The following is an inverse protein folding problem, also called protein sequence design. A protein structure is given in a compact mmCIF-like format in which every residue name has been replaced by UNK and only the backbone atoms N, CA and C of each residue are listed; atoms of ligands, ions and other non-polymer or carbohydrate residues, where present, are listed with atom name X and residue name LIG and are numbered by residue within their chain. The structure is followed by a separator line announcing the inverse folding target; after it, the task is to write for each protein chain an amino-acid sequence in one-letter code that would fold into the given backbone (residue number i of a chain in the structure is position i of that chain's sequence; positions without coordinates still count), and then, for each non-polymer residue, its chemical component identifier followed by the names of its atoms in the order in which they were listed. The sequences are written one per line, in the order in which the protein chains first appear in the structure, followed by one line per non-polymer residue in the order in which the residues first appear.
data_IF_060582332089
#
_entry.id   IF_060582332089
#
_cell.length_a   1.000
_cell.length_b   1.000
_cell.length_c   1.000
_cell.angle_alpha   90.00
_cell.angle_beta   90.00
_cell.angle_gamma   90.00
#
_symmetry.space_group_name_H-M   'P 1'
#
loop_
_entity.id
_entity.type
_entity.pdbx_description
1 polymer ?
#
# COMPACT_ATOMS: atom_id res chain seq x y z
N UNK A 1 -16.44 3.73 -26.11
CA UNK A 1 -15.54 2.47 -26.03
C UNK A 1 -16.47 1.15 -24.93
N UNK A 2 -16.09 -0.27 -25.18
CA UNK A 2 -16.33 -0.34 -24.07
C UNK A 2 -15.15 -0.98 -22.72
N UNK A 3 -16.01 -1.09 -21.71
CA UNK A 3 -14.56 -0.93 -20.66
C UNK A 3 -13.76 -1.90 -21.39
N UNK A 4 -12.22 -2.31 -21.01
CA UNK A 4 -11.54 -3.54 -21.02
C UNK A 4 -11.83 -4.52 -19.57
N UNK A 5 -12.06 -6.03 -20.18
CA UNK A 5 -12.25 -6.94 -18.76
C UNK A 5 -11.78 -6.18 -17.60
N UNK A 6 -11.96 -6.83 -16.48
CA UNK A 6 -11.00 -6.76 -15.05
C UNK A 6 -9.25 -7.79 -15.22
N UNK A 7 -9.70 -8.42 -16.17
CA UNK A 7 -8.36 -9.67 -16.79
C UNK A 7 -7.60 -8.90 -16.88
N UNK A 8 -7.84 -7.71 -18.22
CA UNK A 8 -6.78 -7.21 -18.74
C UNK A 8 -6.12 -5.92 -18.42
N UNK A 9 -7.28 -5.29 -17.29
CA UNK A 9 -6.66 -4.40 -16.56
C UNK A 9 -5.76 -4.71 -16.02
N UNK A 10 -5.99 -6.07 -15.26
CA UNK A 10 -5.12 -6.82 -14.20
C UNK A 10 -3.66 -6.26 -14.97
N UNK A 11 -3.92 -7.59 -15.97
CA UNK A 11 -2.40 -7.76 -16.77
C UNK A 11 -1.58 -7.32 -17.36
N UNK A 12 -2.01 -5.86 -17.34
CA UNK A 12 -1.57 -4.18 -17.86
C UNK A 12 -0.99 -3.64 -16.81
N UNK A 13 -1.80 -3.46 -15.62
CA UNK A 13 -1.23 -3.36 -14.57
C UNK A 13 0.26 -3.94 -13.70
N UNK A 14 -0.07 -5.09 -13.86
CA UNK A 14 0.69 -6.11 -13.38
C UNK A 14 2.18 -5.60 -14.54
N UNK A 15 2.19 -5.77 -15.56
CA UNK A 15 3.32 -5.20 -16.23
C UNK A 15 3.27 -4.12 -16.16
N UNK A 16 2.85 -2.98 -15.80
CA UNK A 16 3.02 -1.76 -15.92
C UNK A 16 3.76 -1.41 -14.57
N UNK A 17 3.55 -1.73 -13.37
CA UNK A 17 4.19 -1.37 -12.17
C UNK A 17 5.29 -2.37 -11.39
N UNK A 18 5.45 -3.30 -12.29
CA UNK A 18 6.92 -4.80 -12.33
C UNK A 18 6.49 -5.11 -10.69
N UNK A 19 7.55 -6.24 -10.43
CA UNK A 19 7.48 -6.92 -9.42
C UNK A 19 7.70 -5.90 -7.72
N UNK A 20 7.90 -5.03 -8.23
CA UNK A 20 8.87 -3.97 -6.98
C UNK A 20 8.66 -2.30 -7.55
N UNK A 21 8.53 -1.67 -5.86
CA UNK A 21 7.38 -0.54 -5.97
C UNK A 21 8.37 0.28 -4.14
N UNK A 22 7.98 1.42 -4.00
CA UNK A 22 8.22 1.71 -2.65
C UNK A 22 7.41 2.07 -2.57
N UNK A 23 7.25 2.11 -0.85
CA UNK A 23 6.42 2.92 0.50
C UNK A 23 6.87 4.00 1.47
N UNK A 24 6.12 4.85 1.50
CA UNK A 24 6.62 5.98 2.35
C UNK A 24 6.08 6.66 2.71
N UNK A 25 5.84 7.20 4.16
CA UNK A 25 5.10 7.68 5.19
C UNK A 25 5.66 9.50 4.75
N UNK A 26 6.42 9.38 4.17
CA UNK A 26 7.60 10.21 3.33
C UNK A 26 6.64 11.03 2.33
N UNK A 27 6.62 10.74 1.50
CA UNK A 27 5.54 11.41 0.34
C UNK A 27 4.60 11.76 0.94
N UNK A 28 3.98 11.41 2.01
CA UNK A 28 2.46 11.87 2.60
C UNK A 28 2.75 13.12 3.23
N UNK A 29 4.10 13.54 3.73
CA UNK A 29 3.97 14.88 4.57
C UNK A 29 5.09 15.29 3.90
N UNK A 30 6.16 14.97 3.53
CA UNK A 30 7.73 15.82 3.28
C UNK A 30 6.99 17.61 2.11
N UNK A 31 7.65 18.28 2.17
CA UNK A 31 7.30 19.40 1.00
C UNK A 31 7.26 19.19 -0.30
N UNK A 32 6.74 19.71 -0.71
CA UNK A 32 6.34 19.25 -2.36
C UNK A 32 7.74 19.42 -3.08
N UNK A 33 8.70 20.23 -3.16
CA UNK A 33 10.11 20.34 -3.50
C UNK A 33 10.53 18.92 -3.12
N UNK A 34 10.69 18.29 -1.83
CA UNK A 34 11.25 17.39 -1.58
C UNK A 34 10.96 16.16 -2.34
N UNK A 35 9.32 16.05 -2.05
CA UNK A 35 8.88 14.96 -2.73
C UNK A 35 9.18 14.76 -4.26
N UNK A 36 8.94 15.69 -4.76
CA UNK A 36 9.09 15.77 -6.30
C UNK A 36 10.77 15.47 -6.64
N UNK A 37 11.34 15.05 -5.85
CA UNK A 37 12.75 14.96 -5.73
C UNK A 37 13.23 13.82 -5.74
N UNK A 38 12.74 13.37 -4.77
CA UNK A 38 12.88 11.54 -4.28
C UNK A 38 12.27 11.00 -4.85
N UNK A 39 10.73 11.32 -5.95
CA UNK A 39 9.93 10.64 -6.77
C UNK A 39 10.81 10.42 -8.05
N UNK A 40 11.29 11.29 -8.50
CA UNK A 40 12.17 11.52 -9.73
C UNK A 40 13.87 10.41 -9.53
N UNK A 41 14.27 10.35 -8.09
CA UNK A 41 14.98 9.60 -7.88
C UNK A 41 15.01 7.82 -7.56
N UNK A 42 13.56 7.50 -7.08
CA UNK A 42 12.80 6.42 -6.99
C UNK A 42 12.81 5.69 -8.38
N UNK A 43 12.16 6.57 -9.33
CA UNK A 43 12.33 6.28 -10.65
C UNK A 43 13.64 5.74 -11.60
N UNK A 44 14.49 6.56 -11.02
CA UNK A 44 15.69 6.34 -11.84
C UNK A 44 16.28 5.31 -11.04
N UNK A 45 15.91 4.93 -10.26
CA UNK A 45 16.59 3.21 -9.09
C UNK A 45 15.73 2.44 -10.21
N UNK A 46 14.62 2.22 -10.53
CA UNK A 46 14.11 1.46 -11.58
C UNK A 46 12.48 0.93 -10.04
N UNK A 47 12.02 1.48 -9.80
CA UNK A 47 10.80 1.13 -8.89
C UNK A 47 9.61 1.28 -9.82
N UNK A 48 9.06 0.41 -10.08
CA UNK A 48 7.78 0.93 -10.82
C UNK A 48 6.34 1.47 -10.49
N UNK A 49 6.68 1.82 -9.07
CA UNK A 49 5.20 2.52 -8.15
C UNK A 49 5.42 3.09 -7.07
N UNK A 50 5.19 3.83 -6.83
CA UNK A 50 5.30 4.63 -5.19
C UNK A 50 4.11 4.74 -4.60
N UNK A 51 3.99 4.40 -3.50
CA UNK A 51 2.97 4.01 -2.55
C UNK A 51 2.66 4.89 -1.15
N UNK A 52 2.00 5.35 -1.06
CA UNK A 52 1.76 6.48 0.18
C UNK A 52 0.42 6.18 0.98
N UNK A 53 0.31 6.98 2.26
CA UNK A 53 -0.89 7.00 3.17
C UNK A 53 -1.93 7.85 2.90
N UNK A 54 -3.32 7.85 2.88
CA UNK A 54 -3.86 8.97 3.98
C UNK A 54 -3.94 8.90 5.10
N UNK A 55 -3.59 9.88 6.04
CA UNK A 55 -3.59 9.84 7.38
C UNK A 55 -4.56 11.36 7.59
N UNK A 56 -4.83 11.65 8.79
CA UNK A 56 -5.50 12.58 9.74
C UNK A 56 -4.51 14.11 9.06
N UNK A 57 -3.12 13.83 9.40
CA UNK A 57 -2.23 14.97 9.47
C UNK A 57 -1.10 15.09 8.00
N UNK A 58 -1.98 14.05 7.43
CA UNK A 58 -0.78 13.74 5.98
C UNK A 58 -1.52 15.13 4.89
N UNK A 59 -0.61 15.31 3.57
CA UNK A 59 -1.02 16.20 2.63
C UNK A 59 -2.46 15.46 2.16
N UNK A 60 -3.36 16.46 1.26
CA UNK A 60 -4.37 15.50 0.89
C UNK A 60 -4.18 14.49 -0.64
N UNK A 61 -4.82 13.27 -0.50
CA UNK A 61 -4.20 12.23 -1.20
C UNK A 61 -4.42 12.41 -2.86
N UNK A 62 -5.35 13.07 -3.23
CA UNK A 62 -5.27 12.10 -4.61
C UNK A 62 -4.59 14.23 -4.91
N UNK A 63 -4.63 15.71 -4.10
CA UNK A 63 -3.85 16.76 -4.73
C UNK A 63 -1.97 16.52 -4.55
N UNK A 64 -1.58 15.62 -3.73
CA UNK A 64 -0.47 14.93 -3.33
C UNK A 64 -0.13 14.12 -4.85
N UNK A 65 -0.90 13.08 -5.01
CA UNK A 65 -0.67 12.58 -6.22
C UNK A 65 -0.49 12.93 -7.74
N UNK A 66 -1.26 14.46 -7.98
CA UNK A 66 -0.78 15.07 -9.02
C UNK A 66 0.32 16.09 -9.09
N UNK A 67 0.92 16.01 -7.23
CA UNK A 67 2.40 16.81 -7.24
C UNK A 67 3.42 15.77 -7.60
N UNK A 68 3.15 14.71 -7.18
CA UNK A 68 4.30 13.39 -7.56
C UNK A 68 4.19 12.72 -8.90
N UNK A 69 3.19 13.09 -9.73
CA UNK A 69 2.30 12.49 -11.14
C UNK A 69 3.10 13.50 -12.33
N UNK A 70 2.99 14.90 -11.95
CA UNK A 70 4.05 15.62 -13.07
C UNK A 70 5.26 15.77 -11.94
N UNK A 71 5.60 15.21 -11.57
CA UNK A 71 7.31 15.50 -11.23
C UNK A 71 7.97 14.11 -11.91
N UNK A 72 7.25 13.35 -12.02
CA UNK A 72 7.77 12.01 -12.88
C UNK A 72 7.41 11.56 -14.29
N UNK A 73 8.35 10.41 -14.88
CA UNK A 73 7.37 10.47 -16.12
C UNK A 73 6.96 8.93 -16.33
N UNK A 74 7.69 7.67 -15.50
CA UNK A 74 7.07 6.96 -16.03
C UNK A 74 6.41 6.21 -14.86
N UNK A 75 6.95 6.24 -13.69
CA UNK A 75 6.59 5.31 -12.30
C UNK A 75 5.50 5.94 -11.86
N UNK A 76 4.42 4.72 -11.54
CA UNK A 76 3.38 4.98 -10.88
C UNK A 76 3.19 5.58 -9.38
N UNK A 77 1.81 6.08 -9.19
CA UNK A 77 1.69 6.85 -8.06
C UNK A 77 0.61 6.00 -7.10
N UNK A 78 0.77 5.69 -6.07
CA UNK A 78 -0.61 4.81 -5.70
C UNK A 78 -0.88 5.46 -4.02
N UNK A 79 -2.16 5.00 -4.06
CA UNK A 79 -2.92 5.74 -2.59
C UNK A 79 -2.43 4.19 -1.62
N UNK A 80 -1.91 4.37 -0.58
CA UNK A 80 -1.46 3.24 -0.12
C UNK A 80 -1.89 3.43 1.18
N UNK A 81 -3.34 3.53 1.94
CA UNK A 81 -4.47 4.32 0.82
C UNK A 81 -5.43 5.53 1.09
N UNK A 82 -5.92 5.78 0.39
CA UNK A 82 -7.09 6.84 0.59
C UNK A 82 -7.88 6.09 1.05
N UNK A 83 -8.86 7.27 2.16
CA UNK A 83 -9.77 6.88 3.15
C UNK A 83 -10.96 6.73 2.27
N UNK A 84 -12.25 6.03 2.27
CA UNK A 84 -13.46 6.15 1.85
C UNK A 84 -13.97 7.05 3.06
N UNK A 85 -13.70 7.32 4.06
CA UNK A 85 -14.59 8.55 4.54
C UNK A 85 -13.79 9.94 4.15
N UNK A 86 -12.91 9.93 3.56
CA UNK A 86 -12.11 11.36 3.32
C UNK A 86 -13.21 11.93 2.52
N UNK A 87 -13.79 11.70 1.33
CA UNK A 87 -14.21 12.00 -0.14
C UNK A 87 -15.60 11.27 -0.51
N UNK A 88 -16.57 11.45 -0.78
CA UNK A 88 -17.81 10.52 -1.48
C UNK A 88 -16.98 10.11 -2.87
N UNK A 89 -17.95 8.95 -3.09
CA UNK A 89 -17.61 8.07 -4.20
C UNK A 89 -17.40 8.63 -5.53
N UNK A 90 -18.65 9.79 -5.93
CA UNK A 90 -18.16 10.49 -6.92
C UNK A 90 -17.01 11.65 -7.58
N UNK A 91 -16.30 11.78 -6.23
CA UNK A 91 -15.52 12.73 -6.20
C UNK A 91 -14.15 12.06 -6.13
N UNK A 92 -14.38 10.81 -5.69
CA UNK A 92 -13.10 10.10 -5.91
C UNK A 92 -12.89 9.51 -7.39
N UNK A 93 -13.70 9.43 -7.99
CA UNK A 93 -14.41 8.43 -9.60
C UNK A 93 -13.72 10.14 -9.87
N UNK A 94 -14.05 11.39 -10.21
CA UNK A 94 -13.56 12.13 -10.76
C UNK A 94 -12.28 12.44 -10.92
N UNK A 95 -11.54 12.42 -9.51
CA UNK A 95 -10.06 13.02 -9.06
C UNK A 95 -9.19 11.61 -10.25
N UNK A 96 -9.79 10.31 -9.63
CA UNK A 96 -8.85 9.17 -10.21
C UNK A 96 -8.70 9.32 -11.92
N UNK A 97 -10.02 9.85 -12.52
CA UNK A 97 -9.73 9.96 -13.92
C UNK A 97 -9.48 10.85 -14.52
N UNK A 98 -8.73 12.46 -13.64
CA UNK A 98 -8.62 13.55 -14.01
C UNK A 98 -7.03 13.31 -13.52
N UNK A 99 -6.54 12.38 -12.54
CA UNK A 99 -5.09 11.83 -12.21
C UNK A 99 -4.62 10.72 -13.80
N UNK A 100 -5.76 9.88 -13.64
CA UNK A 100 -5.07 9.05 -14.80
C UNK A 100 -4.82 10.12 -16.53
N UNK A 101 -5.79 10.85 -17.03
CA UNK A 101 -5.58 11.59 -17.79
C UNK A 101 -4.51 12.10 -18.30
N UNK A 102 -4.22 12.91 -16.56
CA UNK A 102 -3.13 14.00 -17.13
C UNK A 102 -1.83 13.24 -16.88
N UNK A 103 -1.46 11.89 -16.07
CA UNK A 103 -0.55 11.33 -15.99
C UNK A 103 -0.59 10.22 -17.05
N UNK A 104 -1.33 9.79 -18.27
CA UNK A 104 -1.27 8.92 -19.47
C UNK A 104 -1.39 7.42 -18.32
N UNK A 105 -2.59 7.42 -17.80
CA UNK A 105 -2.67 6.17 -16.95
C UNK A 105 -1.90 6.03 -15.78
N UNK A 106 -1.30 6.54 -14.97
CA UNK A 106 -0.06 6.25 -14.24
C UNK A 106 -0.43 6.01 -12.67
N UNK A 107 -1.65 6.59 -12.44
CA UNK A 107 -2.35 6.52 -10.96
C UNK A 107 -3.25 5.63 -10.86
N UNK A 108 -3.18 4.40 -9.47
CA UNK A 108 -3.80 3.95 -8.85
C UNK A 108 -4.33 4.05 -7.85
N UNK A 109 -5.45 4.19 -7.76
CA UNK A 109 -6.35 4.52 -6.49
C UNK A 109 -6.67 3.37 -5.66
N UNK A 110 -5.17 3.13 -4.55
CA UNK A 110 -5.78 2.54 -3.18
C UNK A 110 -6.75 2.63 -2.54
N UNK A 111 -7.75 2.11 -1.95
CA UNK A 111 -9.31 2.35 -0.51
C UNK A 111 -8.69 1.34 0.49
N UNK A 112 -8.87 2.42 0.93
CA UNK A 112 -9.51 1.55 2.49
C UNK A 112 -10.07 2.06 3.64
N UNK A 113 -11.15 1.27 4.45
CA UNK A 113 -12.15 1.92 5.59
C UNK A 113 -11.37 2.40 6.82
N UNK A 114 -9.44 2.59 6.78
CA UNK A 114 -9.00 3.35 8.18
C UNK A 114 -9.28 2.49 9.34
N UNK A 115 -9.09 3.51 10.21
CA UNK A 115 -9.08 3.04 11.50
C UNK A 115 -10.38 3.64 12.30
N UNK A 116 -10.69 2.46 13.46
CA UNK A 116 -11.54 3.47 13.88
C UNK A 116 -11.04 5.08 14.65
N UNK A 117 -9.76 4.92 15.07
CA UNK A 117 -9.81 6.48 16.09
C UNK A 117 -9.86 7.72 14.64
N UNK A 118 -9.28 7.40 13.39
CA UNK A 118 -8.94 8.16 12.75
C UNK A 118 -10.42 8.37 11.79
N UNK A 119 -11.19 7.32 11.73
CA UNK A 119 -12.68 7.90 11.33
C UNK A 119 -13.57 8.70 12.32
N UNK A 120 -13.39 8.41 13.29
CA UNK A 120 -13.81 9.07 14.67
C UNK A 120 -13.84 10.62 14.54
N UNK A 121 -12.20 10.65 14.62
CA UNK A 121 -11.50 12.12 14.07
C UNK A 121 -12.79 13.03 13.57
N UNK A 122 -12.59 12.23 12.24
CA UNK A 122 -13.39 13.37 11.15
C UNK A 122 -14.81 13.25 11.52
N UNK A 123 -15.77 13.14 12.20
CA UNK A 123 -16.90 12.87 12.87
C UNK A 123 -17.74 12.15 12.24
N UNK A 124 -17.14 10.87 11.59
CA UNK A 124 -17.56 9.68 11.00
C UNK A 124 -18.40 8.58 12.06
N UNK A 125 -18.82 7.20 11.37
CA UNK A 125 -19.03 6.23 12.41
C UNK A 125 -17.98 4.71 12.15
N UNK A 126 -16.98 4.46 12.69
CA UNK A 126 -16.58 3.56 11.92
C UNK A 126 -17.44 2.17 12.13
N UNK A 127 -17.99 1.56 11.46
CA UNK A 127 -18.90 0.12 11.66
C UNK A 127 -19.18 -0.44 10.72
N UNK A 128 -19.11 -1.71 10.28
CA UNK A 128 -19.37 -2.81 9.25
C UNK A 128 -18.53 -3.21 8.42
N UNK A 129 -17.13 -2.62 8.57
CA UNK A 129 -15.69 -2.27 7.26
C UNK A 129 -15.78 -2.56 5.56
N UNK A 130 -16.46 -4.28 5.84
CA UNK A 130 -16.34 -4.80 4.33
C UNK A 130 -17.80 -4.46 3.71
N UNK A 131 -18.90 -3.94 4.94
CA UNK A 131 -20.14 -3.84 3.87
C UNK A 131 -19.81 -1.90 3.29
N UNK A 132 -19.61 -1.38 4.13
CA UNK A 132 -19.01 0.40 3.75
C UNK A 132 -18.50 0.08 2.35
N UNK A 133 -17.17 -0.63 2.22
CA UNK A 133 -16.60 -0.76 1.53
C UNK A 133 -17.30 -1.30 0.11
N UNK A 134 -18.19 -1.78 -0.09
CA UNK A 134 -18.99 -2.62 -0.87
C UNK A 134 -19.97 -1.23 -1.01
N UNK A 135 -20.76 -1.01 0.01
CA UNK A 135 -21.34 0.19 -1.06
C UNK A 135 -20.62 1.33 -1.40
N UNK A 136 -19.70 1.90 -0.81
CA UNK A 136 -18.63 2.98 -1.70
C UNK A 136 -18.11 2.24 -2.89
N UNK A 137 -17.72 1.33 -3.38
CA UNK A 137 -17.42 0.23 -4.91
C UNK A 137 -19.10 0.81 -5.40
N UNK A 138 -20.10 0.08 -5.05
CA UNK A 138 -21.34 0.68 -6.19
C UNK A 138 -21.62 1.68 -5.87
N UNK A 139 -20.92 2.65 -5.01
CA UNK A 139 -21.31 4.28 -5.49
C UNK A 139 -20.59 4.77 -6.17
N UNK A 140 -19.40 4.21 -6.16
CA UNK A 140 -17.79 4.81 -7.41
C UNK A 140 -18.35 4.11 -9.07
N UNK A 141 -19.49 2.41 -9.25
CA UNK A 141 -19.68 2.29 -10.31
C UNK A 141 -21.05 2.63 -10.44
N UNK A 142 -22.12 3.17 -10.05
CA UNK A 142 -23.14 4.05 -10.29
C UNK A 142 -22.65 5.87 -10.65
N UNK A 143 -21.35 6.34 -10.34
CA UNK A 143 -20.90 7.58 -10.91
C UNK A 143 -19.74 7.41 -11.63
N UNK A 144 -19.05 6.38 -12.07
CA UNK A 144 -18.77 5.78 -13.11
C UNK A 144 -19.48 6.37 -14.43
N UNK A 145 -20.68 5.81 -14.71
CA UNK A 145 -21.81 5.87 -15.64
C UNK A 145 -22.03 7.64 -15.80
N UNK A 146 -21.81 8.29 -15.05
CA UNK A 146 -22.04 9.87 -15.24
C UNK A 146 -20.83 10.65 -15.48
N UNK A 147 -19.59 9.82 -15.46
CA UNK A 147 -18.67 10.79 -16.05
C UNK A 147 -18.05 10.15 -17.06
N UNK A 148 -17.11 10.86 -17.65
CA UNK A 148 -16.66 9.84 -19.10
C UNK A 148 -16.06 9.00 -19.33
N UNK A 149 -16.28 7.83 -19.90
CA UNK A 149 -15.88 6.22 -19.28
C UNK A 149 -14.93 6.13 -20.37
N UNK A 150 -14.16 7.19 -20.90
CA UNK A 150 -12.71 6.56 -21.65
C UNK A 150 -11.57 6.16 -20.69
N UNK A 151 -11.89 6.45 -19.50
CA UNK A 151 -10.40 6.37 -18.61
C UNK A 151 -10.90 5.44 -17.01
N UNK A 152 -10.49 3.80 -17.04
CA UNK A 152 -11.28 3.36 -16.35
C UNK A 152 -10.58 3.57 -14.64
N UNK A 153 -11.01 3.41 -13.75
CA UNK A 153 -10.73 4.01 -12.71
C UNK A 153 -10.07 2.83 -11.86
N UNK A 154 -9.39 2.47 -11.90
CA UNK A 154 -8.10 1.73 -11.85
C UNK A 154 -7.93 1.84 -9.92
N UNK A 155 -8.63 0.67 -9.21
CA UNK A 155 -8.61 0.55 -7.72
C UNK A 155 -8.00 -0.54 -6.76
N UNK A 156 -7.07 -0.50 -6.46
CA UNK A 156 -6.64 -1.50 -5.28
C UNK A 156 -7.36 -1.51 -3.74
N UNK A 157 -7.51 -2.45 -3.07
CA UNK A 157 -8.16 -2.41 -2.07
C UNK A 157 -7.16 -2.71 -0.71
N UNK A 158 -7.15 -2.19 0.24
CA UNK A 158 -6.58 -2.80 1.62
C UNK A 158 -7.49 -3.71 2.09
N UNK A 159 -6.85 -4.44 2.27
CA UNK A 159 -7.46 -6.02 2.47
C UNK A 159 -6.45 -7.12 3.41
N UNK A 160 -6.71 -7.61 4.60
CA UNK A 160 -6.07 -8.44 5.77
C UNK A 160 -6.32 -9.48 5.71
N UNK A 161 -7.93 -9.76 5.92
CA UNK A 161 -8.65 -10.65 6.20
C UNK A 161 -9.61 -11.35 5.14
N UNK A 162 -9.64 -12.26 4.96
CA UNK A 162 -10.56 -13.25 3.99
C UNK A 162 -11.78 -12.72 3.67
N UNK A 163 -12.66 -11.88 4.27
CA UNK A 163 -13.92 -11.26 3.92
C UNK A 163 -13.54 -9.68 2.76
N UNK A 164 -12.11 -9.26 3.16
CA UNK A 164 -11.86 -8.62 2.48
C UNK A 164 -11.00 -8.36 1.05
N UNK A 165 -10.29 -9.55 1.43
CA UNK A 165 -9.74 -10.14 0.26
C UNK A 165 -10.17 -10.58 -1.04
N UNK A 166 -11.38 -11.75 -0.13
CA UNK A 166 -12.82 -12.14 -1.66
C UNK A 166 -13.09 -10.28 -2.08
N UNK A 167 -13.54 -9.50 -1.31
CA UNK A 167 -14.52 -8.16 -2.07
C UNK A 167 -13.09 -7.62 -2.97
N UNK A 168 -11.82 -7.39 -2.64
CA UNK A 168 -10.82 -7.07 -3.56
C UNK A 168 -10.57 -7.59 -5.12
N UNK A 169 -10.56 -9.15 -4.95
CA UNK A 169 -10.17 -9.80 -6.21
C UNK A 169 -11.56 -9.88 -6.88
N UNK A 170 -12.68 -9.72 -6.19
CA UNK A 170 -14.24 -10.13 -7.25
C UNK A 170 -14.56 -8.22 -7.48
N UNK A 171 -14.05 -7.18 -7.07
CA UNK A 171 -14.37 -5.88 -7.08
C UNK A 171 -13.71 -4.70 -7.35
N UNK A 172 -12.49 -5.11 -7.47
CA UNK A 172 -11.31 -4.15 -7.92
C UNK A 172 -9.83 -5.37 -8.51
N UNK A 173 -8.88 -4.42 -9.28
CA UNK A 173 -7.36 -4.71 -9.68
C UNK A 173 -7.53 -5.89 -8.42
N UNK A 174 -7.26 -5.58 -7.06
CA UNK A 174 -6.94 -6.36 -6.31
C UNK A 174 -6.56 -6.06 -5.06
N UNK A 175 -5.94 -6.62 -4.22
CA UNK A 175 -5.48 -6.19 -2.78
C UNK A 175 -3.91 -5.40 -2.44
N UNK A 176 -3.85 -4.58 -1.21
CA UNK A 176 -2.46 -4.26 -0.97
C UNK A 176 -2.83 -4.91 0.88
N UNK A 177 -2.02 -5.45 1.05
CA UNK A 177 -1.77 -5.56 2.01
C UNK A 177 -1.13 -5.04 2.99
N UNK A 178 -1.33 -4.02 4.40
CA UNK A 178 -0.28 -3.65 4.71
C UNK A 178 0.57 -4.24 6.22
N UNK A 179 1.38 -4.58 6.73
CA UNK A 179 2.15 -4.81 7.90
C UNK A 179 1.87 -6.46 7.84
N UNK A 180 2.43 -7.25 6.93
CA UNK A 180 2.00 -8.57 6.86
C UNK A 180 3.32 -9.54 6.25
N UNK A 181 3.53 -10.34 6.72
CA UNK A 181 4.21 -11.88 6.34
C UNK A 181 4.45 -12.07 5.54
N UNK A 182 5.19 -12.94 4.96
CA UNK A 182 4.94 -14.18 3.76
C UNK A 182 3.98 -14.94 4.10
N UNK A 183 3.50 -15.69 4.63
CA UNK A 183 2.59 -16.37 5.35
C UNK A 183 1.35 -15.87 5.01
N UNK A 184 1.19 -14.72 5.43
CA UNK A 184 0.17 -13.66 5.32
C UNK A 184 0.18 -13.62 3.73
N UNK A 185 0.93 -13.37 2.59
CA UNK A 185 0.76 -13.67 1.39
C UNK A 185 0.48 -14.57 0.43
N UNK A 186 1.11 -15.86 1.03
CA UNK A 186 0.54 -17.29 0.46
C UNK A 186 -1.18 -17.49 1.16
N UNK A 187 -1.67 -17.42 2.48
CA UNK A 187 -3.23 -17.29 2.41
C UNK A 187 -3.84 -16.30 1.96
N UNK A 188 -3.52 -14.69 1.48
CA UNK A 188 -4.22 -13.93 0.62
C UNK A 188 -4.14 -14.61 -0.79
N UNK A 189 -3.20 -14.77 -1.08
CA UNK A 189 -3.62 -15.61 -2.42
C UNK A 189 -3.75 -16.61 -2.75
N UNK A 190 -4.25 -18.24 -2.00
CA UNK A 190 -5.38 -18.43 -1.88
C UNK A 190 -6.74 -18.33 -1.69
N UNK A 191 -6.71 -17.21 -0.76
CA UNK A 191 -8.45 -16.57 -0.79
C UNK A 191 -8.75 -15.57 -2.18
N UNK A 192 -7.52 -14.66 -2.63
CA UNK A 192 -8.08 -14.08 -3.76
C UNK A 192 -8.17 -15.00 -5.34
N UNK A 193 -7.38 -15.86 -5.45
CA UNK A 193 -7.18 -17.13 -6.77
C UNK A 193 -6.07 -16.03 -7.36
N UNK A 194 -5.51 -16.85 -8.71
CA UNK A 194 -4.37 -16.48 -9.66
C UNK A 194 -4.56 -14.98 -9.94
N UNK A 195 -5.39 -14.75 -10.39
CA UNK A 195 -5.61 -13.72 -11.52
C UNK A 195 -5.74 -11.88 -10.46
N UNK A 196 -5.86 -11.79 -9.34
CA UNK A 196 -6.04 -10.84 -8.79
C UNK A 196 -4.85 -10.45 -8.34
N UNK A 197 -4.58 -9.15 -8.31
CA UNK A 197 -3.24 -7.95 -8.33
C UNK A 197 -3.37 -8.31 -7.15
N UNK A 198 -2.11 -9.08 -6.08
CA UNK A 198 -1.55 -8.95 -4.83
C UNK A 198 -0.18 -8.18 -4.38
N UNK A 199 -0.76 -6.54 -4.37
CA UNK A 199 0.23 -5.82 -3.78
C UNK A 199 0.59 -5.54 -2.13
N UNK A 200 1.97 -6.46 -2.06
CA UNK A 200 2.18 -6.54 -0.35
C UNK A 200 2.88 -4.94 -0.56
N UNK A 201 2.94 -4.64 0.86
CA UNK A 201 4.00 -3.86 1.63
C UNK A 201 4.61 -4.70 2.55
N UNK A 202 6.33 -4.03 2.52
CA UNK A 202 6.97 -4.69 3.66
C UNK A 202 7.79 -3.98 4.08
N UNK A 203 8.09 -3.55 5.01
CA UNK A 203 9.04 -3.09 6.27
C UNK A 203 10.27 -2.93 5.91
N UNK A 204 11.30 -2.50 6.00
CA UNK A 204 12.67 -2.58 5.84
C UNK A 204 13.14 -1.71 6.99
N UNK A 205 14.35 -2.81 7.24
CA UNK A 205 15.77 -1.64 7.91
C UNK A 205 16.59 -2.09 7.78
N UNK A 206 17.69 -1.33 6.86
CA UNK A 206 18.95 -1.00 6.96
C UNK A 206 19.97 -1.04 7.46
N UNK A 207 20.20 -1.88 8.49
CA UNK A 207 20.55 -1.98 10.23
C UNK A 207 21.15 -3.64 10.43
N UNK A 208 22.59 -3.89 10.51
CA UNK A 208 23.04 -5.20 10.24
C UNK A 208 22.94 -5.59 12.22
N UNK A 209 23.00 -4.50 13.03
CA UNK A 209 23.17 -4.75 14.66
C UNK A 209 21.64 -5.19 14.70
N UNK A 210 21.51 -6.17 15.63
CA UNK A 210 19.91 -6.69 15.72
C UNK A 210 19.46 -6.26 17.01
N UNK A 211 20.16 -5.14 17.92
CA UNK A 211 19.47 -4.67 18.79
C UNK A 211 19.11 -3.46 18.15
N UNK A 212 20.15 -2.78 17.71
CA UNK A 212 19.17 -1.55 17.06
C UNK A 212 18.69 -1.45 16.20
N UNK A 213 18.20 -2.48 15.37
CA UNK A 213 17.22 -3.03 13.86
C UNK A 213 16.02 -3.37 14.54
N UNK A 214 16.27 -3.81 15.63
CA UNK A 214 14.69 -4.09 16.74
C UNK A 214 14.58 -3.00 17.21
N UNK A 215 15.11 -2.13 17.87
CA UNK A 215 14.54 -0.82 18.20
C UNK A 215 14.28 0.14 16.97
N UNK A 216 14.68 -0.11 16.51
CA UNK A 216 13.79 0.89 14.68
C UNK A 216 12.85 0.11 14.46
N UNK A 217 12.69 -1.03 14.15
CA UNK A 217 11.23 -1.73 13.95
C UNK A 217 10.40 -2.08 14.61
N UNK A 218 10.34 -1.86 16.06
CA UNK A 218 9.50 -1.52 17.31
C UNK A 218 8.67 -0.76 17.17
N UNK A 219 9.83 0.51 17.16
CA UNK A 219 9.45 1.93 17.54
C UNK A 219 8.13 2.09 15.94
N UNK A 220 8.28 1.28 14.31
CA UNK A 220 7.39 1.71 13.63
C UNK A 220 6.45 0.99 13.74
N UNK A 221 6.46 -0.04 14.57
CA UNK A 221 5.33 -1.19 14.31
C UNK A 221 4.69 -0.69 15.98
N UNK A 222 4.53 -0.15 16.67
CA UNK A 222 4.35 -0.18 17.87
C UNK A 222 2.74 0.16 17.91
N UNK A 223 2.58 1.31 17.38
CA UNK A 223 1.32 1.58 17.19
C UNK A 223 0.15 0.39 16.57
N UNK A 224 0.50 0.09 15.65
CA UNK A 224 0.01 -1.57 14.61
C UNK A 224 -0.62 -2.70 15.65
N UNK A 225 0.49 -2.86 16.70
CA UNK A 225 0.46 -3.54 17.47
C UNK A 225 -0.87 -3.75 18.16
N UNK A 226 -1.54 -2.17 18.81
CA UNK A 226 -2.32 -2.09 19.49
C UNK A 226 -3.92 -1.69 18.80
N UNK A 227 -3.48 -1.77 17.49
CA UNK A 227 -4.81 -1.67 16.67
C UNK A 227 -5.21 -2.87 16.21
N UNK A 228 -7.04 -2.89 16.41
CA UNK A 228 -7.68 -4.13 16.71
C UNK A 228 -7.40 -5.12 15.27
N UNK A 229 -7.45 -4.51 13.91
CA UNK A 229 -7.30 -5.06 12.82
C UNK A 229 -6.44 -5.62 12.76
N UNK A 230 -4.99 -5.09 12.94
CA UNK A 230 -3.42 -5.93 12.74
C UNK A 230 -3.75 -7.16 13.81
N UNK A 231 -4.01 -6.60 15.23
CA UNK A 231 -3.60 -7.88 16.59
C UNK A 231 -4.73 -9.18 15.47
N UNK A 232 -6.00 -8.97 15.26
CA UNK A 232 -6.97 -10.05 14.90
C UNK A 232 -6.22 -10.52 13.77
N UNK A 233 -5.29 -9.87 12.74
CA UNK A 233 -4.73 -10.52 11.41
C UNK A 233 -3.30 -11.37 11.95
N UNK A 234 -2.76 -10.79 13.07
CA UNK A 234 -1.70 -11.41 13.45
C UNK A 234 -2.15 -13.03 14.09
N UNK A 235 -3.49 -12.68 14.96
CA UNK A 235 -3.94 -14.08 15.76
C UNK A 235 -4.65 -14.78 14.35
N UNK A 236 -5.19 -14.50 13.68
CA UNK A 236 -5.59 -15.23 12.22
C UNK A 236 -4.36 -15.99 11.41
N UNK A 237 -3.13 -15.05 11.68
CA UNK A 237 -1.74 -15.85 11.09
C UNK A 237 -1.45 -16.95 12.18
N UNK A 238 -1.89 -17.15 13.67
CA UNK A 238 -1.43 -18.03 14.37
C UNK A 238 -0.51 -17.28 15.43
N UNK A 239 -0.16 -16.14 15.93
CA UNK A 239 0.53 -15.82 16.79
C UNK A 239 -0.73 -15.53 18.36
N UNK A 240 0.70 -15.54 19.15
CA UNK A 240 -0.12 -15.76 20.13
C UNK A 240 -0.36 -14.63 20.69
N UNK A 241 -1.21 -13.88 21.49
CA UNK A 241 -1.64 -12.81 22.18
C UNK A 241 -0.23 -12.50 22.91
N UNK A 242 0.62 -13.05 23.85
CA UNK A 242 1.86 -12.96 24.34
C UNK A 242 3.25 -12.75 23.43
N UNK A 243 2.92 -13.08 22.38
CA UNK A 243 3.99 -12.71 21.29
C UNK A 243 3.41 -11.46 20.94
N UNK A 244 2.57 -10.70 20.66
CA UNK A 244 2.02 -9.48 20.18
C UNK A 244 1.98 -8.38 21.53
N UNK A 245 2.10 -8.87 22.25
CA UNK A 245 2.08 -7.76 23.41
C UNK A 245 3.54 -7.19 23.61
N UNK A 246 3.39 -6.15 24.64
CA UNK A 246 4.34 -5.23 24.84
C UNK A 246 5.35 -5.23 23.93
N UNK A 247 4.96 -5.01 22.61
CA UNK A 247 5.57 -4.51 21.78
C UNK A 247 6.07 -5.15 20.78
N UNK A 248 5.64 -6.44 21.03
CA UNK A 248 5.67 -7.67 20.21
C UNK A 248 7.27 -8.48 20.67
N UNK A 249 6.99 -9.51 20.49
CA UNK A 249 8.51 -10.68 20.69
C UNK A 249 9.27 -10.76 19.69
N UNK A 250 10.77 -10.40 19.89
CA UNK A 250 11.83 -10.29 18.68
C UNK A 250 11.12 -11.51 17.43
N UNK A 251 10.83 -12.70 17.53
CA UNK A 251 10.28 -13.70 16.74
C UNK A 251 9.54 -13.01 16.24
N UNK A 252 8.20 -12.16 16.14
CA UNK A 252 7.49 -11.49 15.91
C UNK A 252 7.54 -10.57 15.00
N UNK A 253 8.56 -9.77 15.67
CA UNK A 253 9.52 -8.22 15.30
C UNK A 253 10.54 -8.60 13.97
N UNK A 254 10.83 -10.00 13.96
CA UNK A 254 12.16 -9.84 12.76
C UNK A 254 10.92 -10.51 11.43
N UNK A 255 9.59 -10.96 11.82
CA UNK A 255 8.87 -11.78 10.83
C UNK A 255 8.16 -10.42 9.94
N UNK A 256 7.75 -9.45 10.88
CA UNK A 256 7.28 -8.14 10.58
C UNK A 256 7.99 -7.25 9.43
N UNK A 257 9.11 -6.75 10.25
CA UNK A 257 10.56 -5.99 9.76
C UNK A 257 11.74 -6.61 9.11
N UNK A 258 11.70 -7.03 8.01
CA UNK A 258 13.30 -7.34 7.51
C UNK A 258 14.16 -6.44 8.29
N UNK A 259 15.11 -6.79 8.75
CA UNK A 259 16.57 -5.85 8.86
C UNK A 259 17.68 -6.92 7.79
N UNK A 260 18.56 -6.26 8.66
CA UNK A 260 20.26 -6.72 7.78
C UNK A 260 20.90 -5.61 7.16
N UNK A 261 21.82 -6.31 6.14
CA UNK A 261 22.61 -5.78 4.96
C UNK A 261 21.31 -6.03 3.69
N UNK A 262 21.72 -5.39 2.46
CA UNK A 262 20.94 -5.62 1.48
C UNK A 262 20.94 -6.56 1.25
N UNK A 263 21.62 -7.71 1.02
CA UNK A 263 21.25 -8.99 0.52
C UNK A 263 20.79 -9.64 1.02
N UNK A 264 20.22 -9.61 2.76
CA UNK A 264 19.60 -10.00 3.52
C UNK A 264 17.92 -9.52 3.79
N UNK A 265 17.66 -8.22 3.20
CA UNK A 265 16.64 -7.62 2.68
C UNK A 265 16.19 -8.42 1.65
N UNK A 266 16.79 -8.10 0.97
CA UNK A 266 16.32 -8.63 -0.44
C UNK A 266 16.29 -10.43 -0.24
N UNK A 267 16.90 -11.29 -0.14
CA UNK A 267 16.54 -12.49 0.41
C UNK A 267 14.96 -12.49 0.45
N UNK A 268 14.83 -11.61 2.08
CA UNK A 268 13.60 -11.82 2.34
C UNK A 268 12.38 -11.09 2.01
N UNK A 269 12.56 -10.12 1.18
CA UNK A 269 11.32 -9.54 -0.29
C UNK A 269 11.29 -10.54 -0.67
N UNK A 270 12.14 -11.44 -1.49
CA UNK A 270 11.63 -12.62 -2.70
C UNK A 270 10.41 -13.51 -1.98
N UNK A 271 10.76 -13.45 -0.64
CA UNK A 271 10.16 -14.78 0.05
C UNK A 271 8.42 -14.81 -0.27
N UNK A 272 8.22 -13.20 -0.59
CA UNK A 272 6.51 -12.79 -0.90
C UNK A 272 6.53 -12.71 -2.09
N UNK A 273 7.43 -12.62 -3.42
CA UNK A 273 7.02 -12.87 -4.43
C UNK A 273 6.92 -14.61 -4.43
N UNK A 274 7.51 -15.60 -3.74
CA UNK A 274 7.63 -16.71 -3.74
C UNK A 274 6.16 -17.51 -3.05
N UNK A 275 5.68 -16.45 -2.23
CA UNK A 275 4.62 -16.79 -2.19
C UNK A 275 3.23 -15.94 -2.26
N UNK A 276 3.31 -16.04 -3.55
CA UNK A 276 2.30 -15.42 -4.73
C UNK A 276 2.03 -13.65 -4.59
N UNK A 277 3.17 -12.83 -4.54
CA UNK A 277 2.81 -11.53 -4.15
C UNK A 277 3.29 -11.28 -5.99
N UNK A 278 2.35 -10.30 -6.94
CA UNK A 278 2.89 -9.81 -8.13
C UNK A 278 3.91 -8.72 -7.61
N UNK A 279 3.53 -7.59 -6.97
CA UNK A 279 4.20 -6.72 -6.00
C UNK A 279 4.56 -6.13 -5.22
N UNK A 280 5.56 -6.12 -4.44
CA UNK A 280 6.34 -6.01 -3.36
C UNK A 280 6.96 -4.70 -3.04
N UNK A 281 5.84 -3.70 -2.50
CA UNK A 281 6.30 -2.10 -1.92
C UNK A 281 7.11 -2.14 -0.71
N UNK A 282 8.21 -1.83 -1.01
CA UNK A 282 9.36 -1.71 -0.22
C UNK A 282 9.20 -0.43 0.86
N UNK A 283 9.29 -0.61 2.06
CA UNK A 283 8.82 0.47 3.02
C UNK A 283 9.98 0.16 3.75
N UNK A 284 11.06 1.23 3.39
CA UNK A 284 11.86 1.96 4.66
C UNK A 284 11.43 2.42 5.83
N UNK A 285 11.89 1.88 6.90
CA UNK A 285 11.18 2.26 8.78
C UNK A 285 12.03 4.02 8.44
N UNK A 286 11.12 4.50 9.32
CA UNK A 286 11.45 6.08 9.20
C UNK A 286 12.63 7.37 9.56
N UNK A 287 13.18 7.56 8.89
CA UNK A 287 14.83 7.30 9.38
C UNK A 287 14.35 9.60 9.04
N UNK A 288 14.49 10.27 10.28
CA UNK A 288 14.82 11.68 9.97
C UNK A 288 15.54 12.37 8.89
N UNK A 289 16.49 11.80 8.58
CA UNK A 289 17.55 12.04 7.99
C UNK A 289 17.69 11.67 6.18
N UNK A 290 16.41 10.34 6.50
CA UNK A 290 16.08 9.94 4.92
C UNK A 290 14.48 9.86 5.01
N UNK A 291 14.08 11.12 4.98
CA UNK A 291 12.27 11.14 5.24
C UNK A 291 11.52 9.80 4.25
N UNK A 292 11.90 10.12 2.79
CA UNK A 292 11.81 9.20 2.01
C UNK A 292 11.95 7.78 1.95
N UNK A 293 12.87 7.71 2.79
CA UNK A 293 13.47 6.05 2.15
C UNK A 293 14.46 5.83 1.04
N UNK A 294 15.26 6.72 0.57
CA UNK A 294 15.65 6.64 -0.68
C UNK A 294 17.07 5.91 -0.19
N UNK A 295 17.66 6.61 0.09
CA UNK A 295 19.04 5.88 0.64
C UNK A 295 18.96 4.61 0.76
N UNK A 296 17.83 4.08 1.35
CA UNK A 296 17.88 2.47 1.76
C UNK A 296 17.40 1.62 0.50
N UNK A 297 16.49 2.66 -0.25
CA UNK A 297 16.15 2.19 -1.60
C UNK A 297 17.03 2.05 -2.59
N UNK A 298 17.80 2.96 -2.85
CA UNK A 298 18.98 2.62 -3.56
C UNK A 298 20.26 1.67 -3.01
N UNK A 299 20.06 1.56 -1.98
CA UNK A 299 20.89 0.18 -1.38
C UNK A 299 20.21 -0.80 -1.79
N UNK A 300 19.11 -1.23 -2.18
CA UNK A 300 18.41 -2.37 -2.39
C UNK A 300 18.41 -2.38 -3.79
N UNK A 301 18.22 -1.26 -4.79
CA UNK A 301 18.01 -1.54 -5.90
C UNK A 301 18.90 -2.25 -7.02
N UNK A 302 20.26 -2.47 -6.74
CA UNK A 302 21.00 -3.52 -7.76
C UNK A 302 21.35 -4.69 -7.31
N UNK A 303 20.26 -5.07 -6.30
CA UNK A 303 20.24 -6.58 -6.04
C UNK A 303 18.44 -7.37 -5.96
N UNK A 304 17.93 -6.27 -6.79
CA UNK A 304 16.06 -6.40 -7.04
C UNK A 304 15.88 -7.29 -8.83
#
# INVERSE_FOLDING_TARGET
MDRPPLADQRAHVRSAIGPWGAWSFGYASARSAVARVGIRETEALGYGCVWYPETTDSREAYVNAAVLLGASERIHVATGIASIWSRDARASVQAARTLSDASGDRFLLGLGVSHRPMVDSRGHRYARPVAAMRDYLEQMEAADDAVDPAQPVRTILAALRPPMLRLAAERSLGAHPYLVTPEHTRRARAEMGPDALLCVEQKVVLEADPERARAIARAEVAWYLQAENYVRNLEWLGFAPEQIADGGADALIDRLVLWGDAETIVRGLREHHAAGADHVAIHPCRDEADPLGVRTLTALAPLL
#
